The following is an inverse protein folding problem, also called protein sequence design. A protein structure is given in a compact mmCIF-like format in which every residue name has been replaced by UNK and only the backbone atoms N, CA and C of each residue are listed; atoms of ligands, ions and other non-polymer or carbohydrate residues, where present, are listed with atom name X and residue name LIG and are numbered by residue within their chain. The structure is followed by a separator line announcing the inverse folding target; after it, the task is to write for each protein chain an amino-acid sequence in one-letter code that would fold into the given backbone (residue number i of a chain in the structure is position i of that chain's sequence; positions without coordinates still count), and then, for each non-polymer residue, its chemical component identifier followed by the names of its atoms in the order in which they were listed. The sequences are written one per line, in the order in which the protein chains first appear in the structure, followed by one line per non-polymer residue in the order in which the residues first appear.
data_IF_429264175430
#
_entry.id   IF_429264175430
#
_cell.length_a   1.000
_cell.length_b   1.000
_cell.length_c   1.000
_cell.angle_alpha   90.00
_cell.angle_beta   90.00
_cell.angle_gamma   90.00
#
_symmetry.space_group_name_H-M   'P 1'
#
loop_
_entity.id
_entity.type
_entity.pdbx_description
1 polymer ?
#
# COMPACT_ATOMS: atom_id res chain seq x y z
N UNK A 1 10.27 -16.50 -2.16
CA UNK A 1 10.62 -14.85 -2.70
C UNK A 1 11.92 -14.28 -2.03
N UNK A 2 12.84 -13.93 -2.41
CA UNK A 2 13.72 -13.10 -1.54
C UNK A 2 13.37 -12.15 -1.08
N UNK A 3 13.59 -12.18 0.36
CA UNK A 3 13.03 -11.04 1.25
C UNK A 3 13.78 -9.59 0.82
N UNK A 4 15.04 -9.54 0.69
CA UNK A 4 15.53 -8.25 0.34
C UNK A 4 15.07 -8.42 -0.85
N UNK A 5 14.29 -8.17 -2.03
CA UNK A 5 14.03 -8.01 -3.06
C UNK A 5 12.84 -7.00 -3.16
N UNK A 6 11.87 -7.39 -1.96
CA UNK A 6 10.49 -6.65 -1.67
C UNK A 6 10.96 -5.32 -1.34
N UNK A 7 12.44 -5.22 0.15
CA UNK A 7 12.35 -4.10 0.26
C UNK A 7 13.21 -3.08 -0.21
N UNK A 8 13.71 -3.27 -1.35
CA UNK A 8 14.74 -2.82 -2.72
C UNK A 8 13.92 -2.31 -3.17
N UNK A 9 12.57 -2.94 -3.53
CA UNK A 9 11.58 -2.69 -4.85
C UNK A 9 11.07 -1.72 -4.33
N UNK A 10 10.61 -1.53 -3.18
CA UNK A 10 9.50 -0.53 -2.35
C UNK A 10 10.69 0.28 -2.12
N UNK A 11 11.64 0.79 -2.14
CA UNK A 11 12.78 1.91 -2.37
C UNK A 11 12.66 2.22 -2.90
N UNK A 12 12.72 1.84 -4.20
CA UNK A 12 13.17 2.14 -5.24
C UNK A 12 11.43 2.91 -5.76
N UNK A 13 10.71 2.33 -5.84
CA UNK A 13 9.22 3.03 -5.92
C UNK A 13 9.13 4.32 -4.96
N UNK A 14 9.39 3.76 -3.73
CA UNK A 14 9.06 5.34 -3.16
C UNK A 14 9.91 6.30 -3.46
N UNK A 15 10.99 6.06 -3.73
CA UNK A 15 12.08 7.61 -4.38
C UNK A 15 11.11 8.25 -5.50
N UNK A 16 10.99 7.23 -6.57
CA UNK A 16 10.50 7.68 -7.78
C UNK A 16 9.30 8.63 -7.33
N UNK A 17 8.10 7.99 -6.48
CA UNK A 17 6.87 8.66 -6.17
C UNK A 17 7.31 9.87 -5.56
N UNK A 18 8.87 10.28 -4.60
CA UNK A 18 8.41 11.12 -4.16
C UNK A 18 10.00 12.35 -5.19
N UNK A 19 10.16 12.08 -6.09
CA UNK A 19 10.59 12.85 -7.01
C UNK A 19 9.69 13.60 -7.79
N UNK A 20 9.67 15.14 -7.77
CA UNK A 20 8.80 15.93 -8.14
C UNK A 20 9.14 15.99 -9.57
N UNK A 21 9.87 15.20 -10.36
CA UNK A 21 9.75 15.81 -11.88
C UNK A 21 8.72 14.10 -12.79
N UNK A 22 8.04 14.86 -13.40
CA UNK A 22 6.88 14.39 -13.88
C UNK A 22 7.29 12.71 -14.93
N UNK A 23 8.79 12.41 -14.83
CA UNK A 23 9.06 11.45 -15.89
C UNK A 23 9.23 10.65 -14.76
N UNK A 24 9.46 10.49 -13.19
CA UNK A 24 10.02 9.15 -12.65
C UNK A 24 8.56 8.32 -12.24
N UNK A 25 7.23 8.89 -12.40
CA UNK A 25 6.48 7.97 -12.17
C UNK A 25 5.70 7.37 -13.19
N UNK A 26 6.25 8.10 -14.50
CA UNK A 26 5.87 7.12 -15.68
C UNK A 26 6.55 5.53 -15.99
N UNK A 27 7.82 5.81 -15.26
CA UNK A 27 9.13 4.78 -14.97
C UNK A 27 8.95 3.74 -14.23
N UNK A 28 8.02 3.97 -12.95
CA UNK A 28 8.09 2.65 -12.12
C UNK A 28 6.69 1.92 -12.55
N UNK A 29 7.20 0.76 -12.46
CA UNK A 29 6.53 -0.64 -12.69
C UNK A 29 5.47 -0.48 -11.95
N UNK A 30 5.55 -0.28 -10.61
CA UNK A 30 4.79 -0.64 -9.84
C UNK A 30 4.81 0.67 -8.65
N UNK A 31 3.68 0.56 -7.95
CA UNK A 31 3.49 2.03 -7.06
C UNK A 31 3.28 0.94 -6.07
N UNK A 32 4.34 2.41 -4.80
CA UNK A 32 4.92 1.66 -3.33
C UNK A 32 3.38 1.10 -2.78
N UNK A 33 2.34 1.57 -2.75
CA UNK A 33 1.09 0.67 -2.14
C UNK A 33 1.06 -0.92 -2.58
N UNK A 34 1.52 -1.52 -4.01
CA UNK A 34 0.99 -2.57 -4.44
C UNK A 34 2.20 -3.15 -4.12
N UNK A 35 3.38 -2.69 -3.68
CA UNK A 35 4.95 -3.28 -3.20
C UNK A 35 4.33 -3.35 -1.76
N UNK A 36 3.82 -2.92 -1.14
CA UNK A 36 3.25 -2.96 0.57
C UNK A 36 2.75 -3.86 0.65
N UNK A 37 1.56 -4.06 0.02
CA UNK A 37 0.79 -5.14 0.22
C UNK A 37 1.61 -6.61 -0.38
N UNK A 38 2.11 -6.94 -1.14
CA UNK A 38 3.29 -8.16 -1.32
C UNK A 38 3.87 -8.21 -0.26
N UNK A 39 4.13 -7.32 0.57
CA UNK A 39 5.16 -7.40 1.47
C UNK A 39 4.62 -7.49 2.65
N UNK A 40 3.13 -7.36 2.71
CA UNK A 40 2.15 -7.51 3.84
C UNK A 40 2.31 -9.11 3.86
N UNK A 41 1.57 -9.66 2.77
CA UNK A 41 1.24 -11.07 2.27
C UNK A 41 2.22 -11.91 2.82
N UNK A 42 3.54 -11.50 2.07
CA UNK A 42 4.63 -12.25 2.48
C UNK A 42 4.97 -11.92 4.00
N UNK A 43 4.58 -11.34 4.72
CA UNK A 43 5.11 -11.20 5.98
C UNK A 43 6.46 -10.39 6.58
N UNK A 44 6.93 -9.67 5.74
CA UNK A 44 7.84 -8.51 5.50
C UNK A 44 7.58 -7.16 5.92
N UNK A 45 8.23 -6.78 6.98
CA UNK A 45 8.78 -5.84 7.03
C UNK A 45 9.67 -4.54 6.77
N UNK A 46 9.49 -3.52 6.96
CA UNK A 46 10.21 -2.36 6.63
C UNK A 46 10.52 -1.02 7.70
N UNK A 47 10.26 -1.15 9.10
CA UNK A 47 10.10 -0.34 10.21
C UNK A 47 11.16 0.95 9.71
N UNK A 48 12.52 0.43 9.58
CA UNK A 48 13.65 1.66 9.11
C UNK A 48 13.46 2.44 8.20
N UNK A 49 12.09 2.42 7.50
CA UNK A 49 11.81 3.09 6.31
C UNK A 49 10.42 4.17 6.47
N UNK A 50 11.09 5.93 6.56
CA UNK A 50 9.75 6.55 6.61
C UNK A 50 9.41 6.68 5.66
N UNK A 51 7.90 6.65 6.23
CA UNK A 51 6.35 6.24 5.34
C UNK A 51 6.24 5.02 5.21
N UNK A 52 6.62 4.05 5.44
CA UNK A 52 6.23 2.66 5.27
C UNK A 52 5.18 2.36 6.05
N UNK A 53 4.90 2.46 7.23
CA UNK A 53 3.58 2.34 7.78
C UNK A 53 2.27 3.17 6.74
N UNK A 54 2.68 4.08 6.43
CA UNK A 54 1.67 4.89 5.70
C UNK A 54 1.32 4.43 4.33
N UNK A 55 2.29 4.02 3.93
CA UNK A 55 1.86 3.24 2.85
C UNK A 55 1.29 2.13 2.88
N UNK A 56 1.49 1.07 3.88
CA UNK A 56 0.53 0.04 4.22
C UNK A 56 -0.95 0.42 4.57
N UNK A 57 -0.93 1.18 5.47
CA UNK A 57 -2.27 2.05 5.51
C UNK A 57 -3.06 1.99 4.28
N UNK A 58 -2.47 2.76 3.09
CA UNK A 58 -2.72 2.89 1.81
C UNK A 58 -3.17 1.65 1.20
N UNK A 59 -2.10 1.11 1.22
CA UNK A 59 -2.42 -0.98 0.62
C UNK A 59 -3.97 -1.39 1.45
N UNK A 60 -4.06 -1.22 3.11
CA UNK A 60 -4.88 -2.07 3.13
C UNK A 60 -6.14 -1.23 2.98
N UNK A 61 -6.34 0.34 3.11
CA UNK A 61 -7.57 0.64 2.45
C UNK A 61 -8.08 0.60 1.01
N UNK A 62 -7.04 0.46 -0.09
CA UNK A 62 -7.01 0.09 -1.61
C UNK A 62 -7.24 -1.29 -1.68
N UNK A 63 -7.00 -2.10 -0.99
CA UNK A 63 -7.15 -3.55 -0.66
C UNK A 63 -8.59 -3.95 -0.22
N UNK A 64 -9.25 -3.16 1.03
CA UNK A 64 -10.79 -3.14 1.06
C UNK A 64 -11.77 -2.60 0.36
N UNK A 65 -10.81 -1.39 -0.59
CA UNK A 65 -12.05 -0.52 -1.64
C UNK A 65 -12.52 -1.60 -2.88
N UNK A 66 -11.47 -2.01 -2.96
CA UNK A 66 -11.68 -3.13 -4.77
C UNK A 66 -11.86 -4.14 -4.51
N UNK A 67 -11.52 -4.90 -3.13
CA UNK A 67 -11.90 -6.45 -2.75
C UNK A 67 -13.35 -6.53 -2.57
N UNK A 68 -13.79 -7.72 -2.57
CA UNK A 68 -15.28 -8.31 -1.53
C UNK A 68 -15.12 -7.97 -0.05
N UNK A 69 -16.71 -8.67 0.11
CA UNK A 69 -17.21 -8.39 1.32
C UNK A 69 -16.09 -9.65 2.45
N UNK A 70 -15.10 -10.14 1.54
CA UNK A 70 -13.99 -11.31 2.56
C UNK A 70 -13.00 -10.53 2.34
N UNK A 71 -13.24 -9.21 2.55
CA UNK A 71 -11.17 -8.42 1.96
C UNK A 71 -11.00 -7.71 3.30
N UNK A 72 -12.26 -7.62 4.34
CA UNK A 72 -12.28 -6.83 5.48
C UNK A 72 -11.85 -7.75 6.39
N UNK A 73 -11.75 -9.11 6.52
CA UNK A 73 -11.33 -10.12 7.07
C UNK A 73 -9.74 -10.14 6.94
N UNK A 74 -9.43 -10.30 5.92
CA UNK A 74 -8.31 -10.07 5.47
C UNK A 74 -7.13 -8.94 6.26
N UNK A 75 -8.08 -7.59 5.71
CA UNK A 75 -7.22 -6.29 6.27
C UNK A 75 -6.66 -6.31 7.97
N UNK A 76 -8.43 -6.65 8.96
CA UNK A 76 -7.74 -7.01 9.72
C UNK A 76 -7.06 -8.19 10.18
N UNK A 77 -6.52 -9.25 9.99
CA UNK A 77 -5.83 -10.02 9.49
C UNK A 77 -3.96 -9.47 9.75
N UNK A 78 -4.04 -8.72 8.59
CA UNK A 78 -3.00 -8.12 8.00
C UNK A 78 -2.52 -7.14 9.13
N UNK A 79 -3.90 -6.44 9.21
CA UNK A 79 -2.95 -4.81 10.37
C UNK A 79 -3.01 -5.66 11.92
N UNK A 80 -3.44 -6.75 12.28
CA UNK A 80 -2.95 -7.41 13.44
C UNK A 80 -1.23 -7.39 13.45
N UNK A 81 -0.90 -8.52 12.37
CA UNK A 81 0.34 -8.77 12.27
C UNK A 81 1.11 -7.79 12.16
N UNK A 82 0.69 -6.76 11.53
CA UNK A 82 1.62 -5.03 11.42
C UNK A 82 2.03 -4.56 12.95
N UNK A 83 0.67 -4.81 13.70
CA UNK A 83 0.83 -4.20 15.18
C UNK A 83 1.58 -5.21 15.69
N UNK A 84 1.53 -6.43 16.17
CA UNK A 84 2.03 -7.62 16.70
C UNK A 84 3.83 -7.41 16.44
N UNK A 85 4.33 -6.91 14.92
CA UNK A 85 6.22 -6.87 14.42
C UNK A 85 5.80 -5.22 14.95
N UNK A 86 5.02 -4.72 15.18
CA UNK A 86 5.36 -3.42 15.37
C UNK A 86 6.70 -2.76 16.55
N UNK A 87 7.31 -1.83 16.29
CA UNK A 87 8.25 -1.15 17.25
C UNK A 87 7.19 -0.43 18.45
N UNK A 88 7.48 -0.50 19.48
CA UNK A 88 6.93 0.20 20.78
C UNK A 88 6.32 1.61 20.20
N UNK A 89 5.59 2.27 20.60
CA UNK A 89 4.80 3.41 20.10
C UNK A 89 3.88 3.33 18.91
N UNK A 90 4.46 2.78 18.04
CA UNK A 90 3.79 2.92 16.47
C UNK A 90 1.97 2.37 17.01
N UNK A 91 1.61 1.88 17.78
CA UNK A 91 0.08 1.56 17.70
C UNK A 91 -0.50 3.36 17.97
N UNK A 92 0.12 3.94 18.73
CA UNK A 92 -0.42 5.36 19.47
C UNK A 92 -0.52 6.67 18.52
N UNK A 93 0.46 6.16 17.45
CA UNK A 93 1.13 7.07 16.28
C UNK A 93 0.35 7.31 14.82
N UNK A 94 -0.23 5.34 14.87
CA UNK A 94 -1.87 5.03 13.50
C UNK A 94 -2.53 4.58 14.55
N UNK A 95 -3.74 5.33 14.69
CA UNK A 95 -4.25 4.84 15.11
C UNK A 95 -5.58 3.78 14.51
N UNK A 96 -5.64 4.54 13.30
CA UNK A 96 -6.08 3.94 12.06
C UNK A 96 -5.48 2.10 11.97
N UNK A 97 -4.66 2.21 12.25
CA UNK A 97 -3.79 0.60 11.81
C UNK A 97 -4.28 -0.42 12.65
N UNK A 98 -4.89 0.69 14.39
CA UNK A 98 -4.71 -0.40 15.28
C UNK A 98 -6.76 -0.03 14.88
N UNK A 99 -7.55 0.70 14.63
CA UNK A 99 -8.89 0.73 13.71
C UNK A 99 -9.08 -0.76 12.81
N UNK A 100 -8.28 -1.04 12.17
CA UNK A 100 -8.31 -1.60 10.80
C UNK A 100 -8.10 -3.26 11.47
N UNK A 101 -7.25 -3.33 12.66
CA UNK A 101 -6.51 -4.61 13.18
C UNK A 101 -7.62 -4.80 14.49
N UNK A 102 -8.81 -4.41 14.27
CA UNK A 102 -10.36 -4.60 14.94
C UNK A 102 -11.22 -4.55 14.74
N UNK A 103 -11.02 -4.65 13.41
CA UNK A 103 -12.30 -4.47 12.65
C UNK A 103 -13.44 -3.50 12.61
N UNK A 104 -12.61 -2.39 12.99
CA UNK A 104 -13.38 -0.94 13.13
C UNK A 104 -13.03 -0.18 11.80
N UNK A 105 -12.29 -1.19 10.72
CA UNK A 105 -12.18 0.01 9.58
C UNK A 105 -13.11 0.07 8.78
N UNK A 106 -13.36 1.42 8.82
CA UNK A 106 -13.90 2.80 7.91
C UNK A 106 -13.62 2.50 6.66
N UNK A 107 -14.31 2.38 5.53
CA UNK A 107 -13.74 3.16 4.30
C UNK A 107 -13.90 4.47 3.97
N UNK A 108 -12.67 5.01 4.81
CA UNK A 108 -12.36 6.78 4.92
C UNK A 108 -11.17 6.36 3.24
N UNK A 109 -11.48 7.71 2.57
CA UNK A 109 -10.48 8.15 1.73
C UNK A 109 -9.46 8.76 1.98
N UNK A 110 -8.19 7.73 2.25
CA UNK A 110 -7.34 8.13 3.29
C UNK A 110 -5.99 8.44 2.15
N UNK A 111 -6.51 9.58 1.56
CA UNK A 111 -5.78 9.67 0.48
C UNK A 111 -5.07 11.17 1.04
N UNK A 112 -4.00 11.32 1.33
CA UNK A 112 -3.10 12.19 1.48
C UNK A 112 -3.74 13.09 0.07
N UNK A 113 -3.26 14.62 -0.07
CA UNK A 113 -3.61 15.42 -1.47
C UNK A 113 -2.23 14.60 -2.30
N UNK A 114 -1.06 14.34 -1.69
CA UNK A 114 -0.31 13.54 -2.48
C UNK A 114 -0.25 12.93 -3.03
N UNK A 115 -0.97 11.51 -2.57
CA UNK A 115 -1.33 10.45 -3.11
C UNK A 115 -2.60 10.59 -4.23
N UNK A 116 -3.09 11.43 -3.74
CA UNK A 116 -4.85 11.35 -5.07
C UNK A 116 -4.26 11.99 -6.12
N UNK A 117 -3.07 12.98 -6.25
CA UNK A 117 -2.37 13.10 -7.82
C UNK A 117 -1.90 11.69 -8.66
N UNK A 118 -1.47 10.65 -7.35
CA UNK A 118 -1.10 9.83 -8.24
C UNK A 118 -2.58 8.39 -8.57
N UNK A 119 -3.50 8.65 -7.22
CA UNK A 119 -4.40 7.94 -7.78
C UNK A 119 -5.38 8.31 -9.01
N UNK A 120 -5.48 9.36 -9.48
CA UNK A 120 -5.83 9.53 -11.24
C UNK A 120 -5.39 8.96 -12.24
N UNK A 121 -3.95 9.00 -11.85
CA UNK A 121 -3.39 8.83 -12.92
C UNK A 121 -2.60 6.85 -13.07
N UNK A 122 -3.15 6.51 -11.47
CA UNK A 122 -3.08 5.00 -11.70
C UNK A 122 -4.34 4.35 -12.05
N UNK A 123 -5.71 5.41 -11.87
CA UNK A 123 -7.02 4.55 -12.17
C UNK A 123 -6.70 4.66 -13.52
N UNK A 124 -6.20 5.14 -14.49
CA UNK A 124 -6.26 5.91 -15.52
C UNK A 124 -5.45 4.42 -16.18
N UNK A 125 -4.71 4.46 -15.88
CA UNK A 125 -3.33 3.44 -16.25
C UNK A 125 -4.13 2.13 -16.17
N UNK A 126 -4.75 1.64 -14.98
CA UNK A 126 -5.85 0.37 -14.72
C UNK A 126 -6.77 -0.21 -15.98
N UNK A 127 -7.25 1.19 -15.95
CA UNK A 127 -8.94 0.76 -16.81
C UNK A 127 -8.33 0.69 -17.92
N UNK A 128 -6.97 1.74 -18.38
CA UNK A 128 -6.44 1.30 -20.07
C UNK A 128 -6.02 -0.45 -20.21
N UNK A 129 -5.11 -0.54 -19.44
CA UNK A 129 -4.84 -2.07 -19.32
C UNK A 129 -6.11 -3.14 -19.44
N UNK A 130 -6.93 -2.65 -18.91
CA UNK A 130 -8.62 -3.69 -18.95
C UNK A 130 -9.00 -3.30 -20.24
N UNK A 131 -8.69 -2.26 -20.89
CA UNK A 131 -9.09 -2.38 -22.44
C UNK A 131 -8.19 -2.71 -23.17
N UNK A 132 -7.33 -3.39 -23.19
CA UNK A 132 -6.22 -4.42 -24.37
C UNK A 132 -7.28 -5.13 -24.20
N UNK A 133 -7.50 -5.62 -25.25
CA UNK A 133 -7.92 -7.12 -25.60
C UNK A 133 -6.90 -8.50 -25.10
N UNK A 134 -7.22 -8.85 -24.81
CA UNK A 134 -6.37 -10.67 -24.21
C UNK A 134 -5.71 -10.82 -25.97
N UNK A 135 -4.47 -10.43 -26.13
CA UNK A 135 -3.70 -10.42 -27.28
C UNK A 135 -3.12 -12.47 -27.17
N UNK A 136 -4.71 -13.35 -27.63
CA UNK A 136 -4.00 -14.80 -27.71
C UNK A 136 -2.89 -14.78 -28.20
#
# INVERSE_FOLDING_TARGET
MNLSLLRDEFKAAWRLANDDSSVALTDSSRLPHEIALDMIESRVTYWEHYGWVSVCLTALNRFMIQGGEGTKVLVAEHSQWLLHEAPEGVADLYPTLNEYAFGKAVNTDLTSPIIKDYMDEGITRLTERSRLPSTA
#
